data_IF_597805149706
#
_entry.id   IF_597805149706
#
_cell.length_a   1.000
_cell.length_b   1.000
_cell.length_c   1.000
_cell.angle_alpha   90.00
_cell.angle_beta   90.00
_cell.angle_gamma   90.00
#
_symmetry.space_group_name_H-M   'P 1'
#
loop_
_entity.id
_entity.type
_entity.pdbx_description
1 polymer ?
#
# COMPACT_ATOMS: atom_id res chain seq x y z
N UNK A 1 -7.99 -4.72 -65.87
CA UNK A 1 -6.37 -3.89 -65.78
C UNK A 1 -6.96 -2.61 -65.81
N UNK A 2 -6.75 -2.52 -64.46
CA UNK A 2 -6.95 -0.91 -63.73
C UNK A 2 -7.28 -0.55 -62.61
N UNK A 3 -6.60 -1.21 -61.14
CA UNK A 3 -7.02 -1.34 -60.10
C UNK A 3 -5.42 -1.40 -58.92
N UNK A 4 -4.56 -0.81 -59.55
CA UNK A 4 -3.26 -1.20 -58.91
C UNK A 4 -2.20 0.41 -58.70
N UNK A 5 -2.99 1.01 -58.92
CA UNK A 5 -1.95 2.70 -58.64
C UNK A 5 -2.88 3.49 -57.69
N UNK A 6 -3.50 3.47 -57.29
CA UNK A 6 -4.05 4.50 -55.79
C UNK A 6 -3.52 4.41 -53.94
N UNK A 7 -3.33 3.25 -54.07
CA UNK A 7 -2.51 2.66 -52.76
C UNK A 7 -1.03 3.27 -52.67
N UNK A 8 0.13 3.25 -53.69
CA UNK A 8 1.01 3.89 -53.30
C UNK A 8 0.88 5.54 -53.50
N UNK A 9 0.15 5.93 -53.88
CA UNK A 9 0.41 7.67 -53.75
C UNK A 9 0.00 8.09 -51.87
N UNK A 10 -0.69 7.14 -51.96
CA UNK A 10 -0.83 7.29 -50.20
C UNK A 10 0.33 7.16 -49.25
N UNK A 11 1.05 6.26 -49.40
CA UNK A 11 1.98 5.88 -48.73
C UNK A 11 3.24 6.94 -48.77
N UNK A 12 3.28 7.46 -49.91
CA UNK A 12 4.15 8.88 -50.57
C UNK A 12 3.85 10.19 -49.88
N UNK A 13 2.66 10.53 -49.14
CA UNK A 13 2.37 11.45 -49.05
C UNK A 13 2.19 11.15 -47.26
N UNK A 14 2.10 10.62 -47.14
CA UNK A 14 2.35 10.11 -45.68
C UNK A 14 4.18 10.40 -45.08
N UNK A 15 4.79 9.60 -45.96
CA UNK A 15 6.34 9.93 -45.56
C UNK A 15 7.05 11.47 -45.81
N UNK A 16 6.42 12.14 -46.80
CA UNK A 16 6.96 13.32 -47.13
C UNK A 16 6.16 14.36 -45.88
N UNK A 17 4.51 13.96 -45.32
CA UNK A 17 4.63 14.98 -44.38
C UNK A 17 5.28 14.82 -43.22
N UNK A 18 5.69 13.62 -42.87
CA UNK A 18 6.84 13.23 -41.60
C UNK A 18 8.37 13.92 -41.82
N UNK A 19 8.68 13.95 -42.72
CA UNK A 19 10.30 14.56 -43.23
C UNK A 19 10.13 16.05 -43.32
N UNK A 20 9.12 16.66 -43.41
CA UNK A 20 9.45 17.95 -43.62
C UNK A 20 8.84 18.72 -42.10
N UNK A 21 8.44 18.01 -41.03
CA UNK A 21 8.17 18.39 -39.92
C UNK A 21 9.48 18.30 -38.83
N UNK A 22 10.70 17.71 -39.22
CA UNK A 22 11.83 17.77 -38.54
C UNK A 22 13.26 18.58 -38.91
N UNK A 23 12.88 20.02 -39.95
CA UNK A 23 14.00 20.70 -40.00
C UNK A 23 13.47 22.23 -39.67
N UNK A 24 12.14 22.30 -38.67
CA UNK A 24 12.01 23.74 -37.91
C UNK A 24 12.71 23.70 -36.73
N UNK A 25 13.56 22.48 -35.55
CA UNK A 25 13.72 22.63 -34.92
C UNK A 25 14.85 22.55 -34.36
N UNK A 26 15.93 23.19 -34.81
CA UNK A 26 17.08 23.99 -34.92
C UNK A 26 17.21 25.43 -34.99
N UNK A 27 17.02 25.93 -33.96
CA UNK A 27 17.69 26.93 -33.83
C UNK A 27 17.10 28.17 -32.73
N UNK A 28 17.02 27.91 -31.39
CA UNK A 28 17.41 29.58 -30.44
C UNK A 28 18.17 28.82 -29.67
N UNK A 29 19.29 28.83 -29.23
CA UNK A 29 20.63 28.68 -28.22
C UNK A 29 20.04 29.63 -27.82
N UNK A 30 18.81 29.49 -27.26
CA UNK A 30 18.62 30.64 -25.48
C UNK A 30 19.63 29.65 -24.42
N UNK A 31 20.13 30.36 -23.53
CA UNK A 31 21.06 30.27 -22.32
C UNK A 31 20.37 29.04 -21.73
N UNK A 32 21.43 28.34 -21.30
CA UNK A 32 21.35 26.93 -20.76
C UNK A 32 21.20 27.45 -19.21
N UNK A 33 19.62 27.89 -18.86
CA UNK A 33 19.45 27.90 -17.96
C UNK A 33 19.67 26.55 -17.30
N UNK A 34 20.98 26.26 -16.42
CA UNK A 34 21.04 24.96 -15.44
C UNK A 34 19.30 24.60 -14.84
N UNK A 35 19.22 23.19 -15.04
CA UNK A 35 17.55 22.54 -14.42
C UNK A 35 17.64 23.00 -12.78
N UNK A 36 16.71 23.87 -12.66
CA UNK A 36 16.78 24.23 -11.30
C UNK A 36 16.22 23.07 -10.45
N UNK A 37 17.69 22.63 -9.87
CA UNK A 37 17.28 20.94 -9.10
C UNK A 37 16.26 21.52 -7.99
N UNK A 38 15.01 21.22 -8.21
CA UNK A 38 13.89 21.46 -7.24
C UNK A 38 14.24 20.93 -6.08
N UNK A 39 13.90 21.44 -5.09
CA UNK A 39 14.10 20.23 -3.69
C UNK A 39 13.05 19.02 -4.08
N UNK A 40 13.46 18.37 -3.26
CA UNK A 40 12.59 16.74 -3.13
C UNK A 40 11.27 17.06 -2.96
N UNK A 41 11.03 18.27 -1.71
CA UNK A 41 9.63 18.35 -1.65
C UNK A 41 8.61 18.68 -2.29
N UNK A 42 9.43 19.68 -3.11
CA UNK A 42 8.58 20.22 -4.90
C UNK A 42 8.41 19.43 -5.71
N UNK A 43 9.06 18.30 -6.00
CA UNK A 43 8.72 17.18 -6.65
C UNK A 43 7.86 16.38 -6.54
N UNK A 44 7.68 16.04 -5.08
CA UNK A 44 6.52 14.94 -4.81
C UNK A 44 5.36 15.92 -4.76
N UNK A 45 5.11 17.17 -4.08
CA UNK A 45 4.05 17.96 -4.57
C UNK A 45 3.30 17.94 -5.80
N UNK A 46 4.46 18.18 -6.86
CA UNK A 46 4.13 18.24 -8.06
C UNK A 46 3.58 17.00 -8.49
N UNK A 47 3.35 16.14 -8.21
CA UNK A 47 3.28 14.61 -8.26
C UNK A 47 1.87 14.19 -7.96
N UNK A 48 1.81 14.99 -6.56
CA UNK A 48 0.35 14.49 -5.43
C UNK A 48 -1.04 14.63 -6.76
N UNK A 49 -1.89 14.02 -6.76
CA UNK A 49 -2.62 13.35 -7.45
C UNK A 49 -4.15 12.78 -6.56
N UNK A 50 -4.37 14.24 -5.38
CA UNK A 50 -5.37 13.93 -4.65
C UNK A 50 -7.43 12.75 -5.34
N UNK A 51 -7.18 12.43 -6.63
CA UNK A 51 -8.10 11.78 -7.18
C UNK A 51 -7.83 10.20 -6.84
N UNK A 52 -6.28 9.96 -6.77
CA UNK A 52 -5.87 8.58 -6.72
C UNK A 52 -5.40 8.31 -5.17
N UNK A 53 -6.42 8.03 -4.39
CA UNK A 53 -5.88 7.73 -3.03
C UNK A 53 -5.16 6.95 -2.36
N UNK A 54 -4.70 6.26 -2.71
CA UNK A 54 -3.46 5.30 -2.97
C UNK A 54 -2.20 5.34 -3.07
N UNK A 55 -1.94 6.27 -4.27
CA UNK A 55 -1.07 7.00 -4.72
C UNK A 55 -0.75 8.15 -3.87
N UNK A 56 -1.51 8.98 -3.19
CA UNK A 56 -1.50 9.89 -2.47
C UNK A 56 -1.23 9.19 -1.15
N UNK A 57 -1.60 8.31 -0.92
CA UNK A 57 -1.13 7.77 0.66
C UNK A 57 0.53 7.34 0.62
N UNK A 58 0.74 6.85 -0.64
CA UNK A 58 2.34 6.68 -0.94
C UNK A 58 3.23 7.88 -1.23
N UNK A 59 2.45 8.99 -1.67
CA UNK A 59 3.37 10.25 -1.61
C UNK A 59 3.85 10.87 -0.40
N UNK A 60 2.31 10.97 0.40
CA UNK A 60 2.48 11.66 2.20
C UNK A 60 3.70 10.48 2.89
N UNK A 61 3.62 8.94 2.52
CA UNK A 61 4.62 8.60 3.32
C UNK A 61 6.19 8.74 2.92
N UNK A 62 5.96 8.97 1.48
CA UNK A 62 7.40 9.32 0.77
C UNK A 62 8.00 10.26 1.37
N UNK A 63 7.11 11.68 1.27
CA UNK A 63 7.25 13.10 1.75
C UNK A 63 8.03 13.22 3.45
N UNK A 64 7.14 12.15 4.47
CA UNK A 64 7.75 11.54 5.14
C UNK A 64 9.02 11.44 5.72
N UNK A 65 9.56 10.75 5.18
CA UNK A 65 10.67 9.99 4.99
C UNK A 65 11.83 10.44 4.46
N UNK A 66 11.31 11.83 3.64
CA UNK A 66 12.29 13.09 3.27
C UNK A 66 11.98 14.27 3.60
N UNK A 67 11.56 13.91 5.41
CA UNK A 67 11.45 15.58 5.83
C UNK A 67 10.59 16.63 5.86
N UNK A 68 9.92 16.60 4.39
CA UNK A 68 8.94 17.27 3.91
C UNK A 68 7.59 17.12 4.76
N UNK A 69 7.97 17.92 5.98
CA UNK A 69 6.84 17.77 7.08
C UNK A 69 5.57 18.35 6.57
N UNK A 70 6.17 20.09 5.95
CA UNK A 70 4.72 20.83 5.46
C UNK A 70 3.80 20.23 4.86
N UNK A 71 4.72 19.31 3.49
CA UNK A 71 3.73 18.69 2.05
C UNK A 71 2.97 17.21 3.60
N UNK A 72 3.19 16.93 4.08
CA UNK A 72 2.58 15.75 4.51
C UNK A 72 1.41 16.30 5.63
N UNK A 73 1.12 17.43 6.19
CA UNK A 73 0.72 18.54 6.74
C UNK A 73 -0.58 18.64 6.16
N UNK A 74 -0.48 19.10 4.76
CA UNK A 74 -0.98 20.52 3.72
C UNK A 74 -1.92 18.66 3.16
N UNK A 75 -1.02 17.54 2.82
CA UNK A 75 -1.90 16.72 1.86
C UNK A 75 -2.93 15.58 3.16
N UNK A 76 -2.19 15.12 4.26
CA UNK A 76 -2.37 14.16 5.29
C UNK A 76 -3.59 14.73 5.77
N UNK A 77 -3.43 15.47 6.16
CA UNK A 77 -4.98 16.04 6.60
C UNK A 77 -5.95 16.68 5.86
N UNK A 78 -6.01 16.68 4.49
CA UNK A 78 -6.99 16.96 3.61
C UNK A 78 -7.11 15.10 3.66
N UNK A 79 -6.25 14.21 3.03
CA UNK A 79 -6.85 13.05 2.82
C UNK A 79 -7.05 12.36 4.43
N UNK A 80 -7.11 12.62 5.64
CA UNK A 80 -7.34 12.01 7.00
C UNK A 80 -9.31 12.87 6.91
N UNK A 81 -9.44 13.84 6.23
CA UNK A 81 -10.97 14.25 5.93
C UNK A 81 -11.33 13.81 4.90
N UNK A 82 -11.31 13.44 3.77
CA UNK A 82 -11.33 12.92 2.36
C UNK A 82 -11.91 11.74 2.13
N UNK A 83 -10.58 10.73 2.64
CA UNK A 83 -10.81 9.57 2.54
C UNK A 83 -11.16 8.98 3.54
N UNK A 84 -12.31 9.00 4.82
CA UNK A 84 -12.23 9.00 5.73
C UNK A 84 -13.94 7.85 5.32
N UNK A 85 -14.55 8.33 4.77
CA UNK A 85 -16.06 8.09 4.01
C UNK A 85 -15.83 7.47 2.52
N UNK A 86 -16.54 6.64 2.13
CA UNK A 86 -16.76 6.53 1.08
C UNK A 86 -18.57 7.22 0.17
N UNK A 87 -17.96 7.56 -0.59
CA UNK A 87 -18.87 8.36 -1.86
C UNK A 87 -19.76 7.29 -2.70
N UNK A 88 -20.79 6.78 -1.97
CA UNK A 88 -21.78 6.08 -2.71
C UNK A 88 -22.25 6.51 -4.13
N UNK A 89 -21.92 5.99 -4.65
CA UNK A 89 -22.23 5.99 -6.33
C UNK A 89 -23.04 4.74 -7.06
N UNK A 90 -24.21 4.42 -7.55
CA UNK A 90 -25.14 3.28 -8.06
C UNK A 90 -24.26 3.25 -9.03
N UNK A 91 -23.39 3.92 -9.70
CA UNK A 91 -23.16 3.72 -11.24
C UNK A 91 -21.39 2.92 -11.23
N UNK A 92 -20.66 4.07 -10.05
CA UNK A 92 -19.75 3.37 -9.86
C UNK A 92 -19.86 2.01 -8.87
N UNK A 93 -20.52 1.29 -8.10
CA UNK A 93 -20.89 -0.34 -7.60
C UNK A 93 -21.37 -0.78 -8.96
N UNK A 94 -21.86 -0.63 -9.79
CA UNK A 94 -22.44 -1.45 -11.04
C UNK A 94 -21.68 -1.96 -11.69
N UNK A 95 -20.37 -0.94 -12.02
CA UNK A 95 -19.08 -0.73 -12.79
C UNK A 95 -18.60 -1.75 -12.31
N UNK A 96 -18.36 -2.06 -10.95
CA UNK A 96 -17.39 -2.61 -10.26
C UNK A 96 -17.49 -4.40 -10.18
N UNK A 97 -18.99 -4.53 -10.86
CA UNK A 97 -19.21 -6.01 -11.30
C UNK A 97 -18.57 -6.70 -12.37
N UNK A 98 -18.50 -5.60 -13.62
CA UNK A 98 -17.61 -5.75 -14.77
C UNK A 98 -16.57 -5.70 -14.91
N UNK A 99 -16.01 -4.84 -13.70
CA UNK A 99 -14.16 -4.50 -13.80
C UNK A 99 -13.74 -5.01 -12.23
N UNK A 100 -12.46 -5.96 -12.48
CA UNK A 100 -12.04 -6.10 -10.64
C UNK A 100 -11.40 -5.06 -10.17
N UNK A 101 -10.53 -5.32 -9.44
CA UNK A 101 -9.60 -4.09 -8.91
C UNK A 101 -10.20 -3.08 -7.96
N UNK A 102 -11.60 -2.60 -8.01
CA UNK A 102 -12.40 -1.60 -7.11
C UNK A 102 -11.63 -0.32 -8.24
N UNK A 103 -11.22 -0.04 -9.35
CA UNK A 103 -11.16 1.14 -10.03
C UNK A 103 -11.94 1.92 -9.86
N UNK A 104 -13.11 1.67 -9.77
CA UNK A 104 -14.54 2.98 -10.00
C UNK A 104 -14.70 2.97 -8.77
N UNK A 105 -14.31 2.16 -7.92
CA UNK A 105 -14.60 2.60 -6.20
C UNK A 105 -13.70 3.10 -5.61
N UNK A 106 -14.24 4.72 -5.16
CA UNK A 106 -13.17 5.44 -4.33
C UNK A 106 -12.56 4.15 -2.91
N UNK A 107 -11.64 4.07 -2.87
CA UNK A 107 -10.64 3.52 -1.36
C UNK A 107 -10.83 4.26 -0.64
N UNK A 108 -11.04 3.63 0.66
CA UNK A 108 -11.38 3.94 1.97
C UNK A 108 -10.24 3.46 3.04
N UNK A 109 -9.77 4.43 3.69
CA UNK A 109 -8.96 4.00 4.29
C UNK A 109 -9.22 2.74 5.86
N UNK A 110 -8.64 2.50 6.09
CA UNK A 110 -8.66 1.08 7.20
C UNK A 110 -8.21 1.92 8.25
N UNK A 111 -8.92 1.60 9.28
CA UNK A 111 -8.48 2.12 10.74
C UNK A 111 -7.12 2.03 11.15
N UNK A 112 -6.66 1.18 11.06
CA UNK A 112 -5.09 1.31 11.07
C UNK A 112 -4.48 2.14 10.45
N UNK A 113 -4.79 2.33 8.72
CA UNK A 113 -4.55 3.13 7.99
C UNK A 113 -4.41 4.78 8.52
N UNK A 114 -5.94 5.03 8.77
CA UNK A 114 -6.14 6.32 9.49
C UNK A 114 -5.39 6.68 10.69
N UNK A 115 -4.89 5.16 11.65
CA UNK A 115 -4.42 5.87 12.91
C UNK A 115 -2.51 5.80 12.63
N UNK A 116 -2.40 5.22 11.64
CA UNK A 116 -0.96 5.50 10.95
C UNK A 116 -0.54 6.73 10.31
N UNK A 117 -1.59 7.12 9.50
CA UNK A 117 -1.75 8.71 8.81
C UNK A 117 -1.38 9.53 10.33
N UNK A 118 -2.77 8.94 11.40
CA UNK A 118 -2.70 10.41 12.28
C UNK A 118 -1.18 10.53 13.48
N UNK A 119 -0.40 9.25 12.95
CA UNK A 119 1.04 8.99 13.67
C UNK A 119 1.97 9.99 12.84
N UNK A 120 1.92 9.62 11.35
CA UNK A 120 2.70 10.62 10.43
C UNK A 120 2.25 12.17 10.52
N UNK A 121 0.93 12.73 10.78
CA UNK A 121 0.69 14.10 10.86
C UNK A 121 1.27 14.80 12.29
N UNK A 122 0.75 14.12 13.52
CA UNK A 122 1.83 13.90 14.85
C UNK A 122 3.14 13.70 14.75
N UNK A 123 3.94 13.40 14.38
CA UNK A 123 5.92 13.04 13.99
C UNK A 123 5.17 14.86 13.24
N UNK A 124 5.06 14.74 11.83
CA UNK A 124 5.44 16.12 11.18
C UNK A 124 5.06 17.61 12.44
N UNK A 125 3.76 17.44 13.06
CA UNK A 125 3.74 18.72 13.88
C UNK A 125 4.76 19.06 14.70
N UNK A 126 5.26 17.53 15.69
CA UNK A 126 6.23 17.42 16.65
C UNK A 126 7.59 18.21 15.69
N UNK A 127 8.22 18.01 14.85
CA UNK A 127 9.59 17.91 13.61
C UNK A 127 9.33 19.78 13.32
N UNK A 128 7.70 20.22 13.43
CA UNK A 128 7.51 21.51 13.33
C UNK A 128 7.77 22.16 14.31
N UNK A 129 8.00 22.40 15.34
CA UNK A 129 7.84 22.91 16.75
C UNK A 129 6.36 22.78 17.05
N UNK A 130 5.42 21.90 16.59
CA UNK A 130 4.08 22.55 16.99
C UNK A 130 3.71 21.33 18.24
N UNK A 131 3.91 21.12 19.18
CA UNK A 131 3.71 19.88 20.07
C UNK A 131 2.18 19.65 20.40
N UNK A 132 1.40 21.16 20.56
CA UNK A 132 0.08 20.65 20.75
C UNK A 132 -1.04 20.60 19.46
N UNK A 133 -0.43 21.04 18.49
CA UNK A 133 -1.26 19.89 17.20
C UNK A 133 -0.88 18.42 16.93
N UNK A 134 0.70 18.35 17.39
CA UNK A 134 0.95 16.68 17.62
C UNK A 134 -0.34 15.76 18.47
N UNK A 135 -0.32 16.53 19.58
CA UNK A 135 -1.36 16.08 20.93
C UNK A 135 -2.99 16.04 20.06
N UNK A 136 -3.06 16.91 19.03
CA UNK A 136 -4.43 16.57 18.57
C UNK A 136 -4.32 15.41 18.26
N UNK A 137 -3.81 15.21 17.11
CA UNK A 137 -3.37 13.90 16.28
C UNK A 137 -3.05 12.55 17.06
N UNK A 138 -2.48 12.25 18.06
CA UNK A 138 -2.75 11.47 19.14
C UNK A 138 -4.15 11.34 19.36
N UNK A 139 -4.64 12.20 20.01
CA UNK A 139 -6.09 11.70 20.54
C UNK A 139 -7.37 11.46 19.37
N UNK A 140 -6.81 11.71 17.95
CA UNK A 140 -7.41 11.18 16.95
C UNK A 140 -7.01 9.67 16.55
N UNK A 141 -5.52 9.54 16.91
CA UNK A 141 -5.15 8.05 16.84
C UNK A 141 -5.88 7.26 17.60
N UNK A 142 -5.87 7.28 19.12
CA UNK A 142 -6.72 6.89 20.24
C UNK A 142 -7.84 6.76 19.51
N UNK A 143 -8.84 7.59 18.89
CA UNK A 143 -10.08 7.32 18.25
C UNK A 143 -10.26 6.71 17.63
N UNK A 144 -9.40 6.28 16.58
CA UNK A 144 -9.06 5.04 15.52
C UNK A 144 -8.62 3.60 16.15
N UNK A 145 -8.23 3.47 17.27
CA UNK A 145 -7.34 2.44 17.95
C UNK A 145 -8.87 1.60 18.55
N UNK A 146 -9.79 2.73 19.35
CA UNK A 146 -11.11 2.43 20.17
C UNK A 146 -11.85 2.39 19.16
N UNK A 147 -12.49 2.61 17.88
CA UNK A 147 -13.70 2.80 17.52
C UNK A 147 -14.30 1.18 17.14
N UNK A 148 -14.98 1.13 17.53
CA UNK A 148 -15.69 -0.51 17.05
C UNK A 148 -16.30 -0.37 15.89
N UNK A 149 -16.60 0.34 15.43
CA UNK A 149 -16.87 -0.07 13.72
C UNK A 149 -16.33 -0.83 13.15
N UNK A 150 -15.09 -0.46 12.66
CA UNK A 150 -14.12 -0.91 12.09
C UNK A 150 -12.88 -1.95 12.87
N UNK A 151 -13.39 -1.93 13.96
CA UNK A 151 -12.32 -2.16 14.82
C UNK A 151 -12.07 -3.94 14.87
N UNK A 152 -11.52 -4.06 14.36
CA UNK A 152 -11.24 -6.04 14.00
C UNK A 152 -10.56 -6.48 15.46
N UNK A 153 -10.43 -5.56 16.51
CA UNK A 153 -9.30 -6.13 17.73
C UNK A 153 -8.27 -4.54 17.74
N UNK A 154 -7.98 -4.64 18.89
CA UNK A 154 -6.72 -3.19 19.08
C UNK A 154 -5.78 -3.07 18.11
N UNK A 155 -5.26 -2.30 17.77
CA UNK A 155 -4.25 -2.00 17.17
C UNK A 155 -2.98 -1.85 17.81
N UNK A 156 -2.25 -3.27 18.05
CA UNK A 156 -0.99 -2.96 19.06
C UNK A 156 0.56 -2.06 18.40
N UNK A 157 0.74 -1.88 17.00
CA UNK A 157 1.12 -1.16 16.35
C UNK A 157 0.92 0.03 16.97
N UNK A 158 -0.07 0.98 16.51
CA UNK A 158 -0.62 2.16 16.22
C UNK A 158 -0.82 2.66 18.06
N UNK A 159 -0.86 1.56 18.75
CA UNK A 159 -1.03 1.98 20.21
C UNK A 159 0.34 1.48 20.97
N UNK A 160 1.34 1.39 20.21
CA UNK A 160 2.73 1.47 20.76
C UNK A 160 3.64 2.55 20.18
N UNK A 161 2.91 2.85 18.88
CA UNK A 161 3.38 4.79 18.46
C UNK A 161 2.66 5.66 19.19
N UNK A 162 1.57 5.65 19.80
CA UNK A 162 0.77 6.61 20.93
C UNK A 162 1.22 6.19 22.25
N UNK A 163 2.08 5.27 22.19
CA UNK A 163 2.47 5.64 24.04
C UNK A 163 3.83 6.14 24.16
N UNK A 164 4.80 5.56 23.07
CA UNK A 164 6.10 6.34 22.64
C UNK A 164 6.13 7.83 22.03
N UNK A 165 5.19 8.38 21.46
CA UNK A 165 4.65 9.84 21.37
C UNK A 165 3.90 10.56 22.50
N UNK A 166 3.63 9.96 22.92
CA UNK A 166 2.97 10.63 24.44
C UNK A 166 4.04 10.91 25.38
N UNK A 167 4.96 9.86 25.84
CA UNK A 167 6.31 10.09 26.16
C UNK A 167 7.22 11.16 25.57
N UNK A 168 7.34 11.64 23.98
CA UNK A 168 8.01 12.50 23.55
C UNK A 168 7.49 13.80 23.68
N UNK A 169 6.04 13.57 23.79
CA UNK A 169 5.19 15.22 24.24
C UNK A 169 5.40 15.21 25.61
N UNK A 170 6.16 14.93 26.77
CA UNK A 170 6.21 14.45 28.04
C UNK A 170 4.48 14.80 28.78
N UNK A 171 3.87 13.82 28.36
CA UNK A 171 2.25 14.00 28.33
C UNK A 171 2.18 12.14 29.25
N UNK A 172 2.77 12.03 30.87
CA UNK A 172 3.38 11.18 31.27
C UNK A 172 2.23 10.30 31.65
N UNK A 173 0.75 11.07 31.85
CA UNK A 173 -0.45 10.44 32.29
C UNK A 173 -0.97 9.17 30.90
N UNK A 174 -0.91 9.99 29.60
CA UNK A 174 -1.20 9.13 28.65
C UNK A 174 -0.62 8.08 28.12
N UNK A 175 0.69 8.23 28.24
CA UNK A 175 1.88 7.14 28.19
C UNK A 175 1.61 5.93 28.69
N UNK A 176 1.43 6.09 30.36
CA UNK A 176 0.99 5.50 31.31
C UNK A 176 -0.44 4.76 30.54
N UNK A 177 -1.56 5.00 30.22
CA UNK A 177 -2.71 4.30 29.65
C UNK A 177 -2.30 3.41 28.58
N UNK A 178 -1.50 4.00 27.72
CA UNK A 178 -1.30 3.05 26.33
C UNK A 178 -0.23 1.99 26.88
N UNK A 179 0.56 2.05 27.70
CA UNK A 179 2.08 1.17 27.96
C UNK A 179 0.75 -0.33 28.69
N UNK A 180 -0.15 0.65 29.56
CA UNK A 180 -1.06 -0.31 30.37
C UNK A 180 -1.49 -1.05 29.37
N UNK A 181 -2.36 -0.76 28.73
CA UNK A 181 -3.17 -1.51 27.62
C UNK A 181 -2.19 -2.39 26.64
N UNK A 182 -1.21 -2.43 26.23
CA UNK A 182 -0.02 -2.98 25.67
C UNK A 182 0.50 -4.40 26.30
N UNK A 183 0.38 -3.96 27.75
CA UNK A 183 1.04 -5.12 28.47
C UNK A 183 -0.49 -6.05 28.98
N UNK A 184 -1.25 -5.93 28.96
CA UNK A 184 -3.02 -6.22 28.84
C UNK A 184 -3.45 -6.95 27.83
N UNK A 185 -2.71 -6.83 26.48
CA UNK A 185 -2.72 -7.50 25.83
C UNK A 185 -2.83 -9.20 25.39
N UNK A 186 -3.33 -10.05 25.77
CA UNK A 186 -2.92 -11.57 25.79
C UNK A 186 -2.54 -12.02 24.36
N UNK A 187 -3.17 -11.46 23.65
CA UNK A 187 -2.30 -12.32 21.97
C UNK A 187 -1.76 -11.16 21.25
N UNK A 188 -0.73 -10.64 21.86
CA UNK A 188 0.49 -9.91 21.95
C UNK A 188 1.94 -10.35 22.55
N UNK A 189 2.17 -10.37 21.13
CA UNK A 189 3.86 -11.09 21.84
C UNK A 189 4.52 -10.73 23.04
N UNK A 190 5.13 -11.50 23.85
CA UNK A 190 5.19 -11.68 25.42
C UNK A 190 6.51 -10.68 25.48
N UNK A 191 7.56 -10.60 24.52
CA UNK A 191 8.30 -9.80 24.59
C UNK A 191 8.12 -8.36 24.35
N UNK A 192 7.28 -7.95 24.06
CA UNK A 192 6.48 -6.64 24.06
C UNK A 192 5.64 -6.31 24.77
N UNK A 193 5.34 -7.18 25.51
CA UNK A 193 4.51 -7.11 26.69
C UNK A 193 5.49 -6.89 27.61
N UNK A 194 6.24 -7.44 27.74
CA UNK A 194 7.38 -7.55 29.07
C UNK A 194 8.37 -6.30 29.21
N UNK A 195 8.45 -5.60 27.66
CA UNK A 195 8.87 -4.26 27.25
C UNK A 195 7.94 -3.30 27.83
N UNK A 196 6.92 -3.47 27.64
CA UNK A 196 5.56 -2.33 28.19
C UNK A 196 5.57 -2.48 29.78
N UNK A 197 6.29 -3.89 30.26
CA UNK A 197 5.97 -3.75 31.79
C UNK A 197 7.28 -2.85 32.39
N UNK A 198 8.46 -3.22 32.03
CA UNK A 198 9.43 -2.26 32.38
C UNK A 198 9.59 -1.03 31.96
N UNK A 199 8.59 -0.46 30.99
CA UNK A 199 8.45 1.31 30.69
C UNK A 199 7.55 1.75 32.06
N UNK A 200 6.42 0.96 32.05
CA UNK A 200 5.42 0.72 33.26
C UNK A 200 6.72 1.35 34.53
N UNK A 201 7.15 0.40 35.20
CA UNK A 201 8.31 0.31 35.99
C UNK A 201 9.32 1.49 36.35
N UNK A 202 9.83 1.39 34.80
CA UNK A 202 10.54 3.06 35.29
C UNK A 202 9.51 4.35 35.65
N UNK A 203 8.14 4.43 34.64
CA UNK A 203 7.58 6.11 35.47
C UNK A 203 7.59 6.09 36.20
N UNK A 204 7.17 4.68 36.53
CA UNK A 204 6.89 4.61 38.48
C UNK A 204 8.05 4.95 39.37
N UNK A 205 9.40 5.03 39.11
CA UNK A 205 10.34 5.38 39.37
C UNK A 205 10.93 6.42 40.09
N UNK A 206 10.01 7.68 39.24
CA UNK A 206 10.83 9.01 39.19
C UNK A 206 12.15 9.14 38.36
N UNK A 207 12.29 8.08 37.33
CA UNK A 207 13.64 8.32 36.63
C UNK A 207 13.28 9.35 35.83
N UNK A 208 13.60 10.14 35.17
CA UNK A 208 13.37 11.04 34.13
C UNK A 208 13.57 10.22 32.54
N UNK A 209 12.18 10.37 32.20
CA UNK A 209 12.05 9.14 31.42
C UNK A 209 11.62 9.96 30.10
N UNK A 210 11.92 11.33 30.17
CA UNK A 210 12.37 12.26 28.61
C UNK A 210 13.07 11.56 27.96
N UNK A 211 13.53 10.54 27.34
CA UNK A 211 14.05 9.61 27.02
C UNK A 211 13.88 9.96 25.20
N UNK A 212 15.07 9.76 24.95
CA UNK A 212 15.65 10.41 23.29
C UNK A 212 14.73 9.07 22.52
N UNK A 213 13.81 8.99 22.36
CA UNK A 213 13.25 7.98 21.61
C UNK A 213 13.71 8.24 19.77
N UNK A 214 14.46 7.17 19.33
CA UNK A 214 14.46 6.51 18.31
C UNK A 214 13.30 5.84 17.57
N UNK A 215 12.63 5.89 16.38
CA UNK A 215 11.60 5.13 16.00
C UNK A 215 12.41 5.23 14.63
N UNK A 216 12.51 3.54 14.41
CA UNK A 216 13.43 2.92 13.41
C UNK A 216 12.32 2.32 12.23
N UNK A 217 11.92 2.54 10.93
CA UNK A 217 10.98 1.68 9.80
C UNK A 217 11.58 0.76 9.58
N UNK A 218 11.34 -0.16 9.25
CA UNK A 218 12.33 -1.95 8.61
C UNK A 218 10.95 -2.26 7.33
N UNK A 219 11.91 -2.79 6.25
CA UNK A 219 11.67 -3.37 5.14
C UNK A 219 10.05 -2.68 4.57
N UNK A 220 9.77 -3.46 3.58
CA UNK A 220 8.39 -2.96 3.00
C UNK A 220 7.21 -4.10 3.59
N UNK A 221 5.90 -3.29 3.41
CA UNK A 221 4.62 -4.30 3.93
C UNK A 221 4.54 -5.12 2.57
N UNK A 222 4.55 -6.83 3.27
CA UNK A 222 4.45 -8.12 2.01
C UNK A 222 3.43 -8.04 0.86
N UNK A 223 3.78 -8.15 0.14
CA UNK A 223 2.89 -8.08 -0.89
C UNK A 223 2.00 -9.30 -0.50
N UNK A 224 0.63 -9.52 -0.74
CA UNK A 224 -0.99 -10.14 -0.01
C UNK A 224 -0.62 -10.98 -1.95
N UNK A 225 -0.98 -12.65 -1.08
CA UNK A 225 -1.24 -13.79 -2.20
C UNK A 225 -2.97 -13.89 -1.66
N UNK A 226 -3.39 -14.25 -2.86
CA UNK A 226 -4.66 -14.64 -1.96
C UNK A 226 -5.35 -15.91 -3.03
N UNK A 227 -6.39 -16.63 -2.45
CA UNK A 227 -7.08 -17.78 -3.50
C UNK A 227 -8.33 -18.18 -3.30
N UNK A 228 -9.10 -18.58 -3.89
CA UNK A 228 -10.34 -18.57 -3.62
C UNK A 228 -11.00 -20.27 -2.79
N UNK A 229 -11.73 -19.92 -1.48
CA UNK A 229 -11.90 -21.04 -0.52
C UNK A 229 -13.10 -21.86 -1.06
N UNK A 230 -12.91 -22.88 -1.53
CA UNK A 230 -14.43 -23.38 -2.25
C UNK A 230 -15.52 -24.01 -0.75
N UNK A 231 -14.75 -23.70 0.27
CA UNK A 231 -15.11 -25.13 1.63
C UNK A 231 -15.12 -24.33 2.40
N UNK A 232 -16.14 -24.24 3.30
CA UNK A 232 -16.59 -23.43 4.76
C UNK A 232 -17.09 -22.08 4.43
N UNK A 233 -18.20 -21.68 4.63
CA UNK A 233 -18.82 -20.64 4.50
C UNK A 233 -18.62 -19.67 5.86
N UNK A 234 -18.59 -20.27 6.86
CA UNK A 234 -17.87 -20.07 8.25
C UNK A 234 -16.80 -19.08 8.41
N UNK A 235 -15.58 -19.13 7.18
CA UNK A 235 -14.78 -19.07 7.36
C UNK A 235 -14.22 -17.58 6.32
N UNK A 236 -15.16 -17.22 5.44
CA UNK A 236 -15.26 -16.68 4.05
C UNK A 236 -14.99 -17.79 3.01
N UNK A 237 -14.70 -16.81 2.28
CA UNK A 237 -14.81 -17.13 0.75
C UNK A 237 -12.92 -16.96 0.12
N UNK A 238 -12.33 -16.16 0.88
CA UNK A 238 -10.71 -16.29 0.74
C UNK A 238 -9.75 -16.21 1.31
N UNK A 239 -8.88 -17.18 0.98
CA UNK A 239 -7.27 -17.09 1.99
C UNK A 239 -6.56 -16.25 1.24
N UNK A 240 -6.23 -15.06 2.12
CA UNK A 240 -5.14 -14.26 2.23
C UNK A 240 -3.99 -14.60 2.75
N UNK A 241 -2.82 -14.67 2.33
CA UNK A 241 -1.25 -14.70 3.12
C UNK A 241 -0.46 -13.41 2.30
N UNK A 242 0.43 -13.28 3.18
CA UNK A 242 1.40 -12.44 3.12
C UNK A 242 2.74 -13.27 1.90
N UNK A 243 3.36 -12.97 1.20
CA UNK A 243 3.88 -13.53 -0.05
C UNK A 243 5.64 -13.80 0.67
N UNK A 244 5.62 -13.01 1.95
CA UNK A 244 7.12 -13.00 2.85
C UNK A 244 6.71 -12.65 4.34
N UNK A 245 7.48 -13.73 5.21
CA UNK A 245 7.17 -13.34 6.61
C UNK A 245 7.35 -12.43 7.01
N UNK A 246 6.86 -12.18 8.03
CA UNK A 246 7.46 -10.93 8.99
C UNK A 246 8.60 -11.25 9.76
N UNK A 247 8.83 -10.31 10.25
CA UNK A 247 10.00 -10.35 10.90
C UNK A 247 9.75 -10.56 12.83
N UNK A 248 10.24 -11.47 13.34
CA UNK A 248 9.86 -12.25 14.59
C UNK A 248 9.74 -10.64 15.54
N UNK A 249 9.16 -10.56 16.77
CA UNK A 249 9.12 -9.29 17.63
C UNK A 249 10.25 -9.82 18.17
N UNK A 250 11.10 -8.63 19.05
CA UNK A 250 12.33 -8.91 19.35
C UNK A 250 12.01 -7.64 20.74
N UNK A 251 12.02 -8.08 22.13
CA UNK A 251 12.77 -7.02 23.18
C UNK A 251 14.19 -6.56 23.09
N UNK A 252 14.90 -5.83 23.80
CA UNK A 252 16.26 -5.49 24.58
C UNK A 252 15.97 -4.42 25.96
N UNK A 253 16.81 -4.03 26.48
CA UNK A 253 16.71 -3.59 27.86
C UNK A 253 16.04 -1.83 27.31
N UNK A 254 17.07 -1.32 25.94
CA UNK A 254 16.34 -0.11 25.28
C UNK A 254 15.84 0.10 23.51
N UNK A 255 15.09 -1.38 23.50
CA UNK A 255 14.43 -1.01 22.48
C UNK A 255 13.21 -2.26 22.61
N UNK A 256 12.59 -2.21 21.23
CA UNK A 256 11.62 -3.37 20.97
C UNK A 256 11.27 -3.04 19.44
N UNK A 257 10.90 -4.18 18.83
CA UNK A 257 10.36 -4.66 17.15
C UNK A 257 8.88 -5.06 17.77
N UNK A 258 8.24 -4.14 16.84
CA UNK A 258 7.27 -4.90 16.17
C UNK A 258 6.74 -5.12 15.14
N UNK A 259 5.99 -5.78 14.32
CA UNK A 259 5.62 -5.82 12.61
C UNK A 259 4.68 -5.73 12.70
N UNK A 260 4.16 -5.62 11.81
CA UNK A 260 2.83 -5.06 10.95
C UNK A 260 1.98 -6.07 10.66
N UNK A 261 2.10 -7.11 11.46
CA UNK A 261 1.40 -8.31 11.07
C UNK A 261 0.09 -8.59 11.15
N UNK A 262 -0.43 -7.70 12.28
CA UNK A 262 -1.36 -7.42 12.93
C UNK A 262 -2.38 -6.32 11.85
N UNK A 263 -1.44 -5.52 11.05
CA UNK A 263 -2.54 -4.70 9.81
C UNK A 263 -2.54 -5.72 9.06
N UNK A 264 -1.80 -6.77 8.86
CA UNK A 264 -2.03 -7.53 7.54
C UNK A 264 -3.38 -8.34 8.12
N UNK A 265 -3.08 -8.84 9.02
CA UNK A 265 -4.26 -9.63 9.88
C UNK A 265 -5.60 -9.42 9.81
N UNK A 266 -5.94 -7.49 9.81
CA UNK A 266 -7.43 -7.16 9.41
C UNK A 266 -7.41 -6.79 8.23
N UNK A 267 -6.72 -6.74 7.29
CA UNK A 267 -7.05 -7.09 5.83
C UNK A 267 -7.15 -8.59 5.57
N UNK A 268 -6.39 -9.41 6.10
CA UNK A 268 -7.13 -11.22 5.87
C UNK A 268 -8.21 -11.09 6.54
N UNK A 269 -8.67 -10.60 7.67
CA UNK A 269 -10.06 -10.92 8.11
C UNK A 269 -11.14 -10.22 7.38
N UNK A 270 -11.14 -8.94 6.85
CA UNK A 270 -12.15 -8.29 5.96
C UNK A 270 -12.10 -9.13 5.09
N UNK A 271 -11.04 -9.74 4.38
CA UNK A 271 -11.55 -10.58 3.32
C UNK A 271 -12.41 -12.50 3.28
N UNK A 272 -11.45 -12.71 4.43
CA UNK A 272 -11.95 -14.35 5.20
C UNK A 272 -13.01 -14.32 5.70
N UNK A 273 -13.66 -13.55 6.20
CA UNK A 273 -14.61 -13.38 7.38
C UNK A 273 -16.21 -12.92 7.29
N UNK A 274 -15.94 -12.23 5.60
CA UNK A 274 -17.00 -11.95 5.30
C UNK A 274 -17.69 -10.76 6.14
N UNK A 275 -17.10 -10.34 7.03
CA UNK A 275 -16.69 -8.62 7.62
C UNK A 275 -17.85 -7.80 6.96
N UNK A 276 -17.54 -7.75 5.83
CA UNK A 276 -17.90 -6.91 4.26
C UNK A 276 -18.52 -7.85 3.77
N UNK A 277 -20.40 -8.21 4.14
CA UNK A 277 -20.92 -8.83 3.09
C UNK A 277 -20.87 -8.60 1.85
N UNK A 278 -21.01 -7.02 1.43
CA UNK A 278 -20.96 -6.12 0.23
C UNK A 278 -19.92 -6.54 -0.55
N UNK A 279 -19.10 -6.64 -0.31
CA UNK A 279 -17.49 -6.91 -1.08
C UNK A 279 -17.74 -8.32 -1.42
N UNK A 280 -18.44 -9.66 -0.54
CA UNK A 280 -18.39 -10.94 -1.22
C UNK A 280 -19.67 -11.05 -2.15
N UNK A 281 -20.65 -10.24 -2.20
CA UNK A 281 -21.70 -10.15 -2.92
C UNK A 281 -21.18 -9.69 -4.04
N UNK A 282 -20.43 -8.53 -4.12
CA UNK A 282 -19.73 -8.47 -5.57
C UNK A 282 -18.87 -9.15 -6.16
N UNK A 283 -18.26 -9.96 -5.59
CA UNK A 283 -17.21 -10.84 -6.02
C UNK A 283 -18.00 -12.38 -6.64
N UNK A 284 -19.10 -12.25 -5.34
CA UNK A 284 -20.10 -13.73 -6.73
C UNK A 284 -20.54 -12.94 -7.71
N UNK A 285 -21.01 -11.74 -7.32
CA UNK A 285 -22.04 -11.35 -8.79
C UNK A 285 -21.22 -11.36 -9.76
N UNK A 286 -19.73 -11.17 -9.80
CA UNK A 286 -18.85 -11.27 -11.35
C UNK A 286 -19.22 -12.60 -11.21
N UNK A 287 -19.06 -13.97 -10.42
CA UNK A 287 -18.64 -15.13 -11.22
C UNK A 287 -19.24 -15.72 -12.26
N UNK A 288 -20.73 -15.17 -12.60
CA UNK A 288 -21.19 -15.60 -13.63
C UNK A 288 -20.80 -14.40 -14.98
N UNK A 289 -20.41 -13.56 -14.64
CA UNK A 289 -19.79 -12.43 -15.56
C UNK A 289 -18.55 -12.80 -15.92
N UNK A 290 -17.08 -13.35 -15.09
CA UNK A 290 -15.48 -14.09 -14.96
C UNK A 290 -16.22 -15.88 -15.82
N UNK A 291 -17.12 -16.26 -15.66
CA UNK A 291 -17.53 -17.33 -16.38
C UNK A 291 -17.72 -16.97 -17.49
N UNK A 292 -18.53 -16.14 -18.14
CA UNK A 292 -18.71 -16.10 -19.63
C UNK A 292 -17.48 -15.68 -19.74
N UNK A 293 -16.47 -14.97 -19.62
CA UNK A 293 -15.73 -13.97 -19.97
C UNK A 293 -14.56 -15.39 -19.99
N UNK A 294 -14.60 -16.02 -19.22
CA UNK A 294 -13.37 -17.30 -19.37
C UNK A 294 -13.78 -18.47 -20.27
N UNK A 295 -15.30 -19.02 -20.73
CA UNK A 295 -15.95 -19.55 -21.50
C UNK A 295 -15.73 -18.77 -22.56
N UNK A 296 -15.86 -17.82 -23.03
CA UNK A 296 -15.46 -16.82 -24.31
C UNK A 296 -13.93 -17.04 -24.52
N UNK A 297 -13.25 -16.94 -24.01
CA UNK A 297 -11.93 -16.69 -23.67
C UNK A 297 -11.19 -18.61 -24.43
N UNK A 298 -11.51 -19.24 -23.81
CA UNK A 298 -11.78 -20.37 -24.24
C UNK A 298 -12.33 -20.83 -25.68
N UNK A 299 -13.07 -20.32 -25.58
CA UNK A 299 -13.45 -20.40 -27.56
C UNK A 299 -13.33 -20.13 -28.35
N UNK A 300 -13.16 -18.87 -28.06
CA UNK A 300 -11.86 -17.96 -29.20
C UNK A 300 -10.65 -18.54 -29.05
N UNK A 301 -10.22 -18.70 -28.36
CA UNK A 301 -8.87 -19.65 -28.42
C UNK A 301 -9.00 -21.06 -29.47
N UNK A 302 -10.17 -21.94 -28.79
CA UNK A 302 -10.38 -23.06 -29.79
C UNK A 302 -10.56 -22.89 -30.93
N UNK A 303 -11.27 -21.57 -31.30
CA UNK A 303 -12.14 -21.52 -32.62
C UNK A 303 -10.91 -21.20 -33.45
N UNK A 304 -9.88 -20.17 -32.93
CA UNK A 304 -8.68 -19.82 -33.57
C UNK A 304 -7.61 -21.08 -34.12
N UNK A 305 -7.62 -21.80 -33.15
CA UNK A 305 -6.49 -22.79 -33.52
C UNK A 305 -6.94 -23.95 -34.31
N UNK A 306 -8.45 -23.64 -34.06
CA UNK A 306 -9.06 -25.01 -35.60
C UNK A 306 -9.25 -24.04 -36.81
N UNK A 307 -9.90 -22.57 -36.39
CA UNK A 307 -10.02 -22.23 -37.86
C UNK A 307 -8.66 -21.72 -38.64
N UNK A 308 -7.89 -21.34 -37.88
CA UNK A 308 -6.44 -21.19 -38.44
C UNK A 308 -5.72 -22.22 -39.17
N UNK A 309 -6.04 -23.30 -38.62
CA UNK A 309 -5.36 -24.83 -39.23
C UNK A 309 -6.19 -25.41 -40.62
N UNK A 310 -7.80 -24.91 -40.51
CA UNK A 310 -8.83 -25.04 -41.77
C UNK A 310 -8.25 -24.41 -42.85
N UNK A 311 -8.35 -23.28 -42.23
CA UNK A 311 -7.85 -21.84 -43.31
C UNK A 311 -6.38 -21.96 -44.53
N UNK A 312 -5.47 -22.57 -43.23
CA UNK A 312 -4.25 -23.40 -44.30
C UNK A 312 -4.15 -24.41 -45.15
N UNK A 313 -4.79 -25.47 -44.89
CA UNK A 313 -5.23 -26.53 -45.43
C UNK A 313 -6.31 -26.05 -46.25
N UNK A 314 -7.24 -25.25 -46.77
CA UNK A 314 -7.96 -24.94 -47.69
C UNK A 314 -7.19 -23.80 -48.54
N UNK A 315 -6.20 -23.05 -47.94
CA UNK A 315 -5.25 -22.32 -48.84
C UNK A 315 -3.99 -22.83 -49.49
N UNK A 316 -3.90 -24.19 -49.69
CA UNK A 316 -2.72 -24.69 -49.96
C UNK A 316 -1.71 -24.11 -49.48
N UNK A 317 -1.58 -23.88 -48.14
CA UNK A 317 -0.81 -23.45 -47.34
C UNK A 317 0.82 -24.55 -46.33
N UNK A 318 1.46 -23.81 -46.42
CA UNK A 318 2.72 -24.71 -45.95
C UNK A 318 2.68 -24.80 -44.64
N UNK A 319 1.68 -25.11 -43.54
CA UNK A 319 1.31 -25.47 -42.32
C UNK A 319 2.13 -24.32 -41.48
N UNK A 320 2.60 -22.79 -42.11
CA UNK A 320 2.76 -21.79 -41.07
C UNK A 320 1.53 -21.30 -40.43
N UNK A 321 0.48 -21.13 -40.93
CA UNK A 321 -0.75 -20.08 -40.40
C UNK A 321 -1.46 -21.20 -39.76
N UNK A 322 -1.37 -22.99 -39.71
CA UNK A 322 -2.04 -23.38 -38.71
C UNK A 322 -0.91 -23.20 -37.36
N UNK A 323 0.18 -23.48 -37.15
CA UNK A 323 1.22 -23.63 -36.60
C UNK A 323 1.27 -21.82 -35.46
N UNK A 324 0.91 -21.05 -36.25
CA UNK A 324 0.74 -19.58 -35.49
C UNK A 324 -0.51 -19.59 -34.66
N UNK A 325 -1.80 -20.09 -35.68
CA UNK A 325 -3.10 -20.50 -35.06
C UNK A 325 -3.26 -20.99 -33.76
N UNK A 326 -2.13 -22.39 -34.01
CA UNK A 326 -2.06 -22.82 -32.49
C UNK A 326 -1.43 -22.54 -31.53
N UNK A 327 -0.53 -21.84 -31.56
CA UNK A 327 0.10 -21.48 -30.50
C UNK A 327 -0.68 -20.15 -30.17
N UNK A 328 -1.39 -19.21 -30.96
CA UNK A 328 -2.02 -18.09 -30.09
C UNK A 328 -3.65 -18.87 -29.73
N UNK A 329 -3.62 -20.10 -29.82
CA UNK A 329 -5.24 -20.66 -29.33
C UNK A 329 -4.94 -21.13 -28.09
N UNK A 330 -3.71 -22.04 -27.83
CA UNK A 330 -3.78 -22.41 -27.02
C UNK A 330 -2.35 -21.50 -26.07
N UNK A 331 -2.46 -20.53 -26.17
CA UNK A 331 -2.01 -19.16 -25.14
C UNK A 331 -3.55 -18.68 -24.82
N UNK A 332 -4.49 -18.90 -25.62
CA UNK A 332 -5.86 -18.13 -25.13
C UNK A 332 -6.33 -19.09 -24.25
N UNK A 333 -6.39 -20.10 -24.49
CA UNK A 333 -7.00 -21.15 -24.04
C UNK A 333 -5.97 -21.48 -22.49
N UNK A 334 -5.08 -21.20 -22.18
CA UNK A 334 -4.32 -21.58 -20.70
C UNK A 334 -4.22 -19.83 -20.42
N UNK A 335 -4.98 -18.79 -20.89
CA UNK A 335 -5.50 -17.76 -20.16
C UNK A 335 -6.81 -18.07 -19.50
N UNK A 336 -7.65 -18.79 -20.04
CA UNK A 336 -9.11 -18.88 -19.30
C UNK A 336 -9.35 -19.08 -18.47
N UNK A 337 -8.59 -19.72 -17.18
CA UNK A 337 -8.80 -19.81 -15.94
C UNK A 337 -8.10 -18.38 -14.97
N UNK A 338 -6.76 -18.11 -15.09
CA UNK A 338 -6.71 -16.81 -15.26
C UNK A 338 -7.42 -15.63 -14.80
N UNK A 339 -8.43 -15.58 -16.07
CA UNK A 339 -9.27 -14.62 -16.39
C UNK A 339 -10.48 -14.85 -15.33
N UNK A 340 -10.65 -15.96 -15.15
CA UNK A 340 -12.05 -16.32 -14.19
C UNK A 340 -11.62 -15.76 -12.54
N UNK A 341 -10.13 -16.08 -12.52
CA UNK A 341 -9.32 -15.94 -10.92
C UNK A 341 -9.38 -14.81 -10.98
N UNK A 342 -9.05 -13.71 -11.87
CA UNK A 342 -9.07 -12.32 -11.78
C UNK A 342 -10.35 -11.73 -11.66
N UNK A 343 -11.50 -12.09 -12.25
CA UNK A 343 -12.72 -12.04 -11.95
C UNK A 343 -13.20 -11.47 -11.17
N UNK A 344 -13.11 -12.73 -10.01
CA UNK A 344 -12.91 -13.22 -8.50
C UNK A 344 -12.29 -12.71 -7.53
N UNK A 345 -10.88 -11.96 -8.37
CA UNK A 345 -10.34 -11.05 -7.23
C UNK A 345 -10.71 -10.14 -6.50
N UNK A 346 -10.40 -10.20 -4.95
CA UNK A 346 -11.18 -9.27 -3.95
C UNK A 346 -10.54 -8.01 -4.08
N UNK A 347 -11.07 -6.76 -3.39
CA UNK A 347 -10.25 -5.70 -3.63
C UNK A 347 -9.42 -5.47 -2.50
N UNK A 348 -8.30 -5.74 -2.63
CA UNK A 348 -6.86 -6.10 -1.84
C UNK A 348 -6.19 -4.65 -1.97
N UNK A 349 -6.57 -3.77 -1.84
CA UNK A 349 -6.04 -2.42 -2.35
C UNK A 349 -6.02 -2.03 -0.61
N UNK A 350 -4.69 -1.22 -0.64
CA UNK A 350 -4.07 -1.49 0.75
C UNK A 350 -2.82 -0.20 0.66
N UNK A 351 -2.37 0.96 1.81
CA UNK A 351 -1.37 1.55 2.18
C UNK A 351 -0.37 0.61 1.91
N UNK A 352 0.56 0.00 0.69
CA UNK A 352 1.04 -1.12 0.28
C UNK A 352 2.86 -0.61 0.84
N UNK A 353 3.35 1.46 0.62
CA UNK A 353 4.62 1.35 0.99
C UNK A 353 4.68 1.65 2.30
N UNK A 354 4.03 1.54 3.40
CA UNK A 354 3.98 1.30 5.20
C UNK A 354 5.15 -0.02 5.26
N UNK A 355 5.97 -0.04 6.03
CA UNK A 355 7.42 -0.14 7.08
C UNK A 355 6.41 -1.90 7.31
N UNK A 356 7.21 -3.06 6.93
CA UNK A 356 6.80 -4.56 7.43
C UNK A 356 7.49 -3.92 9.04
N UNK A 357 7.86 -3.64 8.98
CA UNK A 357 7.94 -3.44 11.16
C UNK A 357 8.73 -2.14 11.38
N UNK A 358 8.78 -1.81 13.00
CA UNK A 358 9.00 -0.53 13.26
C UNK A 358 10.19 -1.33 14.74
N UNK A 359 11.13 -0.28 14.48
CA UNK A 359 11.86 -0.38 16.10
C UNK A 359 11.90 0.63 16.78
N UNK A 360 11.43 0.39 18.09
CA UNK A 360 11.35 2.01 19.34
C UNK A 360 12.46 1.31 20.14
N UNK A 361 13.16 2.97 19.99
CA UNK A 361 14.29 2.31 21.03
C UNK A 361 14.87 3.50 21.96
N UNK A 362 15.53 3.81 22.96
CA UNK A 362 15.92 5.17 23.77
C UNK A 362 17.63 4.56 23.37
N UNK A 363 18.04 3.60 22.86
CA UNK A 363 19.56 3.41 22.47
C UNK A 363 19.87 4.76 21.62
N UNK A 364 21.43 5.33 22.47
CA UNK A 364 22.00 6.57 21.91
C UNK A 364 22.32 6.45 20.26
N UNK A 365 22.94 5.08 20.04
CA UNK A 365 23.35 4.31 18.77
C UNK A 365 22.23 3.46 18.11
N UNK A 366 21.88 3.79 17.46
CA UNK A 366 21.00 2.56 16.72
C UNK A 366 21.49 1.07 16.43
N UNK A 367 22.80 1.25 15.98
CA UNK A 367 23.91 0.15 15.48
C UNK A 367 24.11 -0.73 16.55
N UNK A 368 23.67 -0.36 18.15
CA UNK A 368 23.93 -0.91 19.48
C UNK A 368 22.84 -1.69 19.99
N UNK A 369 21.54 -1.16 18.98
CA UNK A 369 20.14 -1.67 19.42
C UNK A 369 20.26 -3.51 19.07
N UNK A 370 19.74 -4.39 19.80
CA UNK A 370 19.93 -5.94 18.96
C UNK A 370 18.67 -6.37 18.04
N UNK A 371 17.83 -5.15 18.74
CA UNK A 371 16.62 -6.07 17.78
C UNK A 371 16.79 -5.38 16.35
N UNK A 372 17.67 -4.08 16.44
CA UNK A 372 17.75 -3.47 14.95
C UNK A 372 18.58 -4.41 14.04
N UNK A 373 20.11 -4.83 14.96
CA UNK A 373 21.38 -5.49 14.26
C UNK A 373 20.80 -7.01 14.12
N UNK A 374 19.96 -7.65 14.44
CA UNK A 374 19.34 -9.15 14.27
C UNK A 374 18.52 -9.36 12.87
N UNK A 375 18.18 -7.97 12.55
CA UNK A 375 17.92 -7.62 10.55
C UNK A 375 18.90 -8.10 9.69
N UNK A 376 17.95 -9.19 8.55
CA UNK A 376 19.71 -9.40 7.78
C UNK A 376 19.54 -8.10 7.03
N UNK A 377 20.63 -8.46 6.38
CA UNK A 377 20.98 -6.86 5.65
C UNK A 377 20.41 -6.35 4.42
N UNK A 378 19.26 -7.25 3.54
CA UNK A 378 18.84 -6.83 2.89
C UNK A 378 17.36 -6.12 3.03
N UNK A 379 17.05 -6.23 4.42
CA UNK A 379 15.82 -5.66 4.81
C UNK A 379 16.12 -4.22 5.33
N UNK A 380 17.46 -3.78 6.09
CA UNK A 380 17.75 -2.76 6.04
C UNK A 380 17.62 -1.32 5.26
N UNK A 381 17.47 -1.70 4.87
CA UNK A 381 17.81 -0.73 3.02
C UNK A 381 17.25 0.55 2.83
N UNK A 382 15.41 0.28 3.75
CA UNK A 382 14.67 1.46 4.13
C UNK A 382 14.77 1.83 5.60
N UNK A 383 15.85 1.78 5.88
CA UNK A 383 15.62 2.42 7.57
C UNK A 383 15.32 3.81 7.86
N UNK A 384 14.31 4.18 7.68
CA UNK A 384 13.50 5.36 8.17
C UNK A 384 13.39 6.22 9.80
N UNK A 385 14.34 7.17 10.37
CA UNK A 385 14.41 7.36 11.28
C UNK A 385 13.32 8.50 12.06
N UNK A 386 11.91 8.29 12.38
CA UNK A 386 10.65 8.99 12.38
C UNK A 386 11.16 10.19 13.46
N UNK A 387 12.07 9.84 14.39
CA UNK A 387 12.25 10.77 15.45
C UNK A 387 14.51 10.55 15.63
N UNK A 388 14.41 11.48 15.38
CA UNK A 388 15.62 12.11 15.93
C UNK A 388 16.04 13.21 17.52
N UNK A 389 16.66 12.46 18.31
CA UNK A 389 16.73 13.90 19.40
C UNK A 389 17.51 15.04 18.56
N UNK A 390 16.80 16.23 18.74
CA UNK A 390 17.45 17.21 18.09
C UNK A 390 18.68 17.08 19.16
N UNK A 391 19.75 17.15 17.91
CA UNK A 391 21.28 17.38 18.20
C UNK A 391 21.26 18.77 19.26
N UNK A 392 21.93 18.77 20.78
CA UNK A 392 22.14 20.19 21.13
C UNK A 392 23.42 20.72 20.84
N UNK A 393 22.52 21.95 20.05
CA UNK A 393 23.82 22.88 19.91
C UNK A 393 25.20 22.85 20.77
N UNK A 394 26.26 22.41 20.45
CA UNK A 394 27.65 22.56 21.28
C UNK A 394 27.58 24.10 21.59
#
# INVERSE_FOLDING_TARGET
>A
MILCGRTTLLHVLICCVVLTGCQSFMQTAGEHAQPEILSPCVQIEAHIDMSDRIETLRAIAQAFDLGCYETVLTYGTQAQTDYRYKTFSVLKETSNIFLPDGTFIDYVLESYERGFLSVLLAASYYHLDNPEAAKVELRRLDHEIFTPLYNYGEDPVNLLFSAVLWEVLHESEEARVDWTLLQEQDDLAEEIRTFARQRLVRMNGSEDISGKWTIAALGNFPNIDWDVKFVKADKGYFSVKPRQSFLAPCASESGVRISTASWFDKIAVRHSYGYHPLLHVQSWLRLPVGVVYSITTFASGAGIAVGGCFLDAAGNGNGSLCQVAIIGGVALIKQSPKVLHFMLRPDLRHWDNVPASFVFTTAANLMDEPCLTSVPNQEQRHTTTFFRPAVEPE
#
